data_IF_447133303230
#
_entry.id   IF_447133303230
#
_cell.length_a   1.000
_cell.length_b   1.000
_cell.length_c   1.000
_cell.angle_alpha   90.00
_cell.angle_beta   90.00
_cell.angle_gamma   90.00
#
_symmetry.space_group_name_H-M   'P 1'
#
loop_
_entity.id
_entity.type
_entity.pdbx_description
1 polymer ?
#
# COMPACT_ATOMS: atom_id res chain seq x y z
N UNK A 1 -16.36 -19.96 -9.00
CA UNK A 1 -14.92 -19.01 -9.62
C UNK A 1 -13.57 -20.00 -9.78
N UNK A 2 -12.98 -19.60 -10.89
CA UNK A 2 -12.20 -20.02 -11.16
C UNK A 2 -10.70 -19.64 -10.25
N UNK A 3 -9.76 -20.62 -10.07
CA UNK A 3 -8.92 -20.39 -9.54
C UNK A 3 -7.49 -18.87 -10.13
N UNK A 4 -7.30 -18.06 -9.14
CA UNK A 4 -6.59 -17.12 -9.78
C UNK A 4 -5.02 -17.18 -10.18
N UNK A 5 -4.37 -16.56 -10.68
CA UNK A 5 -2.89 -16.42 -10.12
C UNK A 5 -2.54 -15.01 -10.41
N UNK A 6 -1.09 -14.92 -10.04
CA UNK A 6 -0.56 -14.15 -9.50
C UNK A 6 0.90 -14.04 -10.77
N UNK A 7 0.93 -12.96 -11.32
CA UNK A 7 2.22 -12.86 -12.39
C UNK A 7 3.15 -11.55 -12.15
N UNK A 8 4.22 -12.15 -12.26
CA UNK A 8 5.10 -11.33 -12.13
C UNK A 8 6.33 -10.85 -12.83
N UNK A 9 6.69 -12.03 -13.72
CA UNK A 9 7.40 -12.46 -15.07
C UNK A 9 6.57 -11.86 -16.17
N UNK A 10 6.88 -10.71 -17.05
CA UNK A 10 6.26 -10.70 -18.14
C UNK A 10 6.54 -11.84 -19.26
N UNK A 11 5.43 -12.22 -20.07
CA UNK A 11 5.89 -12.88 -20.66
C UNK A 11 6.41 -13.09 -22.22
N UNK A 12 7.07 -13.39 -22.18
CA UNK A 12 8.27 -13.26 -23.97
C UNK A 12 7.38 -13.13 -25.34
N UNK A 13 6.23 -13.58 -25.04
CA UNK A 13 4.87 -13.44 -26.30
C UNK A 13 4.29 -12.28 -26.07
N UNK A 14 4.46 -11.37 -25.37
CA UNK A 14 4.03 -10.06 -25.33
C UNK A 14 4.57 -8.98 -26.12
N UNK A 15 4.34 -8.06 -26.93
CA UNK A 15 3.96 -7.42 -27.91
C UNK A 15 5.60 -6.47 -27.54
N UNK A 16 6.40 -6.55 -28.38
CA UNK A 16 7.46 -5.65 -28.21
C UNK A 16 7.50 -4.08 -27.63
N UNK A 17 6.45 -3.18 -27.84
CA UNK A 17 6.06 -2.25 -27.08
C UNK A 17 5.59 -2.04 -25.98
N UNK A 18 5.76 -3.24 -25.11
CA UNK A 18 5.08 -3.26 -23.84
C UNK A 18 6.86 -3.40 -22.72
N UNK A 19 6.98 -2.26 -22.64
CA UNK A 19 8.09 -1.97 -21.52
C UNK A 19 8.08 -2.98 -20.43
N UNK A 20 9.28 -3.38 -20.58
CA UNK A 20 10.02 -4.56 -19.37
C UNK A 20 11.56 -4.01 -19.21
N UNK A 21 11.01 -4.41 -17.42
CA UNK A 21 12.58 -3.87 -16.72
C UNK A 21 12.34 -5.07 -16.05
N UNK A 22 14.09 -5.12 -15.70
CA UNK A 22 14.88 -6.40 -14.95
C UNK A 22 14.96 -5.92 -13.29
N UNK A 23 14.39 -6.19 -12.75
CA UNK A 23 14.14 -6.59 -11.19
C UNK A 23 15.01 -7.63 -10.27
N UNK A 24 16.15 -7.60 -9.61
CA UNK A 24 16.67 -8.51 -9.12
C UNK A 24 15.55 -9.11 -8.25
N UNK A 25 15.73 -10.63 -8.35
CA UNK A 25 14.72 -11.40 -7.46
C UNK A 25 15.11 -11.41 -6.09
N UNK A 26 14.18 -11.08 -5.40
CA UNK A 26 13.96 -11.27 -4.19
C UNK A 26 14.26 -12.82 -3.11
N UNK A 27 13.39 -13.85 -4.40
CA UNK A 27 13.99 -15.16 -3.70
C UNK A 27 14.61 -15.93 -3.60
N UNK A 28 15.27 -15.87 -4.89
CA UNK A 28 16.31 -16.53 -5.68
C UNK A 28 18.03 -15.39 -5.88
N UNK A 29 18.55 -15.40 -4.88
CA UNK A 29 19.70 -14.61 -5.31
C UNK A 29 20.70 -15.14 -6.69
N UNK A 30 20.34 -13.64 -7.23
CA UNK A 30 21.45 -13.84 -8.80
C UNK A 30 20.39 -14.10 -9.81
N UNK A 31 19.22 -14.09 -9.52
CA UNK A 31 18.11 -14.41 -10.37
C UNK A 31 17.26 -12.97 -10.70
N UNK A 32 16.94 -12.87 -11.46
CA UNK A 32 15.93 -11.62 -11.77
C UNK A 32 14.25 -12.11 -12.24
N UNK A 33 13.55 -10.61 -12.37
CA UNK A 33 12.29 -10.93 -12.64
C UNK A 33 12.36 -9.90 -13.78
N UNK A 34 11.60 -10.25 -14.93
CA UNK A 34 11.19 -8.72 -16.13
C UNK A 34 9.96 -8.21 -15.34
N UNK A 35 9.53 -7.39 -15.44
CA UNK A 35 8.52 -6.55 -14.74
C UNK A 35 8.01 -5.86 -15.64
N UNK A 36 6.79 -5.58 -15.81
CA UNK A 36 5.93 -4.73 -17.21
C UNK A 36 5.77 -3.72 -16.30
N UNK A 37 6.66 -2.54 -17.19
CA UNK A 37 6.36 -0.86 -16.36
C UNK A 37 4.88 -0.54 -17.44
N UNK A 38 3.93 -0.49 -16.61
CA UNK A 38 2.48 0.11 -17.39
C UNK A 38 2.99 1.53 -16.98
N UNK A 39 3.31 2.68 -17.87
CA UNK A 39 3.64 3.74 -17.98
C UNK A 39 2.52 4.65 -18.95
N UNK A 40 1.39 4.25 -19.74
CA UNK A 40 0.70 4.47 -20.71
C UNK A 40 -0.47 3.94 -20.45
N UNK A 41 -1.57 4.38 -21.03
CA UNK A 41 -3.33 3.80 -20.98
C UNK A 41 -3.22 2.54 -21.92
N UNK A 42 -2.13 2.56 -22.96
CA UNK A 42 -2.36 1.20 -23.65
C UNK A 42 -1.82 0.02 -23.21
N UNK A 43 -1.02 0.01 -22.57
CA UNK A 43 -0.13 -0.93 -21.88
C UNK A 43 -1.58 -1.45 -20.88
N UNK A 44 -2.03 -0.40 -20.22
CA UNK A 44 -3.24 -0.66 -19.27
C UNK A 44 -4.29 -1.63 -19.70
N UNK A 45 -4.94 -0.89 -20.48
CA UNK A 45 -5.73 -1.55 -21.47
C UNK A 45 -5.47 -3.38 -21.94
N UNK A 46 -3.83 -3.22 -22.40
CA UNK A 46 -3.37 -4.54 -22.73
C UNK A 46 -3.61 -5.26 -21.47
N UNK A 47 -2.95 -4.53 -20.11
CA UNK A 47 -2.92 -6.31 -19.13
C UNK A 47 -3.81 -6.52 -18.87
N UNK A 48 -5.44 -5.50 -18.95
CA UNK A 48 -6.96 -5.84 -18.49
C UNK A 48 -7.20 -7.14 -19.72
N UNK A 49 -6.55 -6.59 -21.27
CA UNK A 49 -7.06 -7.79 -22.05
C UNK A 49 -6.24 -9.19 -21.75
N UNK A 50 -5.37 -9.25 -21.64
CA UNK A 50 -4.55 -10.18 -20.30
C UNK A 50 -4.86 -10.93 -19.11
N UNK A 51 -6.64 -10.69 -18.95
CA UNK A 51 -6.97 -11.13 -17.78
C UNK A 51 -6.61 -10.16 -16.38
N UNK A 52 -5.21 -9.50 -16.35
CA UNK A 52 -4.90 -8.98 -15.01
C UNK A 52 -6.36 -7.57 -14.72
N UNK A 53 -6.75 -7.96 -13.42
CA UNK A 53 -7.60 -7.61 -12.91
C UNK A 53 -7.32 -6.73 -11.39
N UNK A 54 -6.45 -7.20 -11.05
CA UNK A 54 -5.20 -6.67 -9.39
C UNK A 54 -4.20 -6.01 -10.25
N UNK A 55 -3.58 -4.93 -10.13
CA UNK A 55 -2.62 -4.60 -10.34
C UNK A 55 -1.67 -4.16 -8.93
N UNK A 56 -0.68 -4.58 -8.94
CA UNK A 56 0.25 -4.45 -7.52
C UNK A 56 1.33 -3.73 -8.06
N UNK A 57 1.74 -2.94 -7.71
CA UNK A 57 2.80 -1.44 -7.38
C UNK A 57 3.77 -1.94 -6.31
N UNK A 58 5.56 -1.35 -6.69
CA UNK A 58 6.04 -1.78 -5.73
C UNK A 58 6.17 -0.34 -5.07
N UNK A 59 6.95 -0.09 -4.24
CA UNK A 59 7.48 1.33 -3.24
C UNK A 59 8.71 2.05 -3.87
N UNK A 60 8.82 1.60 -5.01
CA UNK A 60 10.12 2.24 -5.70
C UNK A 60 10.09 2.05 -6.98
N UNK A 61 10.67 3.47 -8.43
CA UNK A 61 11.11 2.95 -9.70
C UNK A 61 11.96 2.57 -9.75
N UNK A 62 11.81 1.96 -11.70
CA UNK A 62 12.60 0.94 -11.89
C UNK A 62 13.68 1.68 -12.31
N UNK A 63 14.07 2.75 -12.42
CA UNK A 63 15.42 3.77 -11.86
C UNK A 63 16.38 4.11 -10.89
N UNK A 64 15.80 3.61 -9.78
CA UNK A 64 16.15 3.59 -8.28
C UNK A 64 15.38 2.48 -7.11
N UNK A 65 15.73 1.25 -7.74
CA UNK A 65 14.99 0.05 -7.11
C UNK A 65 15.63 -0.06 -5.55
N UNK A 66 16.88 0.42 -4.88
CA UNK A 66 16.49 0.34 -3.22
C UNK A 66 16.17 1.82 -2.88
N UNK A 67 15.55 2.76 -3.49
CA UNK A 67 15.70 4.02 -3.10
C UNK A 67 14.32 4.52 -2.96
N UNK A 68 13.08 4.09 -2.41
CA UNK A 68 11.33 4.28 -1.96
C UNK A 68 11.15 5.53 -2.37
N UNK A 69 10.22 5.48 -3.53
CA UNK A 69 9.24 6.90 -3.43
C UNK A 69 8.24 6.88 -2.61
N UNK A 70 8.01 6.13 -1.86
CA UNK A 70 6.87 5.80 -0.87
C UNK A 70 6.90 5.20 -0.14
N UNK A 71 6.84 5.46 1.35
CA UNK A 71 6.58 4.55 3.07
C UNK A 71 5.00 4.18 2.78
N UNK A 72 5.16 2.60 3.26
CA UNK A 72 3.68 2.21 3.56
C UNK A 72 3.40 1.56 4.90
N UNK A 73 2.13 1.63 5.12
CA UNK A 73 1.92 0.94 6.14
C UNK A 73 0.23 0.22 5.70
N UNK A 74 0.36 -0.75 5.96
CA UNK A 74 -0.74 -2.06 5.41
C UNK A 74 -1.68 -2.12 6.67
N UNK A 75 -2.78 -2.02 6.90
CA UNK A 75 -3.34 -3.00 7.85
C UNK A 75 -4.66 -3.89 8.08
N UNK A 76 -3.68 -5.01 8.04
CA UNK A 76 -4.97 -6.42 7.99
C UNK A 76 -5.22 -6.76 9.29
N UNK A 77 -6.72 -6.41 9.48
CA UNK A 77 -7.84 -7.19 10.06
C UNK A 77 -8.17 -8.68 9.98
N UNK A 78 -8.22 -9.46 11.38
CA UNK A 78 -8.64 -10.62 11.41
C UNK A 78 -9.57 -11.20 10.42
N UNK A 79 -10.62 -10.01 10.37
CA UNK A 79 -11.73 -10.49 9.72
C UNK A 79 -12.43 -9.53 8.93
N UNK A 80 -13.44 -9.33 8.14
CA UNK A 80 -14.53 -8.40 7.50
C UNK A 80 -15.03 -7.69 8.56
N UNK A 81 -15.37 -7.83 9.85
CA UNK A 81 -16.46 -7.44 9.92
C UNK A 81 -16.20 -6.10 10.54
N UNK A 82 -17.35 -5.06 11.28
CA UNK A 82 -17.35 -3.40 11.68
C UNK A 82 -16.79 -3.62 12.59
N UNK A 83 -16.33 -4.09 13.67
CA UNK A 83 -15.34 -4.27 14.87
C UNK A 83 -13.75 -3.91 14.20
N UNK A 84 -13.57 -5.15 13.55
CA UNK A 84 -12.05 -5.27 12.90
C UNK A 84 -11.66 -4.02 12.48
N UNK A 85 -12.79 -3.40 11.42
CA UNK A 85 -12.81 -2.17 10.43
C UNK A 85 -12.46 -0.93 11.10
N UNK A 86 -13.22 -0.93 12.58
CA UNK A 86 -13.00 0.55 13.64
C UNK A 86 -11.57 0.10 13.99
N UNK A 87 -11.13 -0.98 14.45
CA UNK A 87 -9.83 -1.00 14.83
C UNK A 87 -8.41 -1.16 13.92
N UNK A 88 -8.77 -1.06 12.62
CA UNK A 88 -7.88 -0.77 11.58
C UNK A 88 -8.08 0.47 11.24
N UNK A 89 -9.29 1.74 11.44
CA UNK A 89 -9.60 3.10 11.35
C UNK A 89 -8.83 3.48 12.46
N UNK A 90 -8.61 3.57 14.00
CA UNK A 90 -8.08 3.99 14.57
C UNK A 90 -6.53 3.80 14.73
N UNK A 91 -5.81 2.61 14.19
CA UNK A 91 -4.53 1.93 13.71
C UNK A 91 -4.03 3.37 12.32
N UNK A 92 -5.35 3.21 11.59
CA UNK A 92 -4.63 3.98 10.39
C UNK A 92 -4.54 5.38 11.11
N UNK A 93 -5.38 5.97 11.82
CA UNK A 93 -5.43 7.13 12.60
C UNK A 93 -4.13 7.61 13.31
N UNK A 94 -3.48 6.89 14.12
CA UNK A 94 -2.75 7.06 15.11
C UNK A 94 -1.40 6.76 14.09
N UNK A 95 -1.02 6.32 13.30
CA UNK A 95 -0.06 5.92 12.43
C UNK A 95 0.49 7.69 11.22
N UNK A 96 -0.87 7.26 11.00
CA UNK A 96 -1.07 8.92 10.34
C UNK A 96 -0.64 10.15 11.34
N UNK A 97 -0.79 10.26 12.60
CA UNK A 97 -0.85 10.68 13.67
C UNK A 97 0.66 11.32 13.61
N UNK A 98 1.28 9.90 14.02
CA UNK A 98 2.75 9.87 14.41
C UNK A 98 3.77 9.97 13.74
N UNK A 99 3.34 9.82 12.39
CA UNK A 99 3.93 9.89 10.65
C UNK A 99 3.74 11.48 10.59
N UNK A 100 2.72 12.33 10.76
CA UNK A 100 3.17 13.53 10.79
C UNK A 100 3.74 14.27 11.64
N UNK A 101 3.53 13.78 12.78
CA UNK A 101 4.39 13.95 14.04
C UNK A 101 5.81 14.13 13.57
N UNK A 102 6.35 13.18 12.65
CA UNK A 102 8.10 12.65 11.77
C UNK A 102 8.39 13.90 11.15
N UNK A 103 7.44 14.83 10.59
CA UNK A 103 7.04 15.67 9.69
C UNK A 103 6.84 15.47 8.39
N UNK A 104 6.33 14.36 7.80
CA UNK A 104 5.99 12.96 7.19
C UNK A 104 4.48 13.48 6.65
N UNK A 105 3.92 13.77 4.97
CA UNK A 105 2.90 14.07 5.06
C UNK A 105 2.03 12.36 4.64
N UNK A 106 1.47 12.10 5.45
CA UNK A 106 0.23 10.80 5.20
C UNK A 106 -0.78 10.96 4.21
N UNK A 107 -1.05 10.01 3.67
CA UNK A 107 -2.37 9.59 3.07
C UNK A 107 -2.82 8.33 3.31
N UNK A 108 -4.19 8.24 2.70
CA UNK A 108 -4.71 6.87 3.21
C UNK A 108 -5.72 6.73 1.87
N UNK A 109 -5.73 4.96 1.83
CA UNK A 109 -7.13 4.33 0.94
C UNK A 109 -7.58 3.41 1.31
N UNK A 110 -8.85 3.04 1.13
CA UNK A 110 -9.53 1.76 1.17
C UNK A 110 -8.43 0.92 0.51
N UNK A 111 -8.34 -0.56 1.18
CA UNK A 111 -7.96 -1.69 0.37
C UNK A 111 -8.46 -2.46 -0.33
N UNK A 112 -9.49 -2.10 -0.98
CA UNK A 112 -10.97 -2.76 -1.73
C UNK A 112 -10.98 -3.71 -1.13
N UNK A 113 -10.37 -4.78 0.55
CA UNK A 113 -10.50 -6.05 0.86
C UNK A 113 -11.29 -5.91 2.06
N UNK A 114 -10.36 -6.03 3.21
CA UNK A 114 -10.93 -5.70 4.69
C UNK A 114 -10.11 -4.20 5.39
N UNK A 115 -9.07 -4.32 4.66
CA UNK A 115 -8.27 -2.62 5.53
C UNK A 115 -8.00 -1.90 4.97
N UNK A 116 -6.93 -0.65 5.73
CA UNK A 116 -6.60 0.68 4.39
C UNK A 116 -5.22 0.48 4.84
N UNK A 117 -4.84 1.21 3.88
CA UNK A 117 -3.36 1.41 3.53
C UNK A 117 -2.90 2.69 3.94
N UNK A 118 -2.17 3.58 4.42
CA UNK A 118 -1.65 4.85 4.78
C UNK A 118 -0.44 4.81 3.99
N UNK A 119 0.51 5.62 3.66
CA UNK A 119 1.37 6.17 2.59
C UNK A 119 1.66 7.39 2.35
N UNK A 120 3.12 7.47 2.71
CA UNK A 120 3.58 8.73 3.04
C UNK A 120 4.96 9.04 1.61
N UNK A 121 4.47 9.45 0.80
CA UNK A 121 6.05 9.77 -0.36
C UNK A 121 7.18 10.60 -0.14
N UNK A 122 7.85 9.60 0.00
CA UNK A 122 9.68 10.33 0.24
C UNK A 122 10.43 10.47 -1.30
N UNK A 123 11.28 11.30 -0.87
CA UNK A 123 11.99 11.90 -1.98
C UNK A 123 13.08 11.39 -2.37
N UNK A 124 13.32 9.87 -2.26
CA UNK A 124 13.27 8.61 -2.26
C UNK A 124 15.52 9.08 -2.32
N UNK A 125 15.87 9.52 -0.98
CA UNK A 125 17.09 9.53 -0.43
C UNK A 125 17.53 8.54 0.00
N UNK A 126 16.40 7.68 1.27
CA UNK A 126 16.93 6.74 1.82
C UNK A 126 17.34 5.18 1.18
N UNK A 127 17.85 4.92 1.89
CA UNK A 127 17.90 3.27 1.66
C UNK A 127 16.64 2.25 1.79
N UNK A 128 16.01 1.22 1.15
CA UNK A 128 14.85 0.44 1.46
C UNK A 128 14.92 -0.02 2.49
N UNK A 129 15.79 -0.45 3.38
CA UNK A 129 16.33 -1.25 4.74
C UNK A 129 16.13 0.33 5.89
N UNK A 130 16.04 1.34 5.50
CA UNK A 130 15.80 2.38 6.78
C UNK A 130 14.87 2.78 6.34
N UNK A 131 13.59 2.52 5.37
CA UNK A 131 12.32 2.92 5.18
C UNK A 131 11.98 1.83 5.63
N UNK A 132 12.23 0.86 5.67
CA UNK A 132 11.39 -0.60 6.63
C UNK A 132 11.33 -0.31 8.01
N UNK A 133 12.69 -0.20 8.70
CA UNK A 133 12.83 0.28 9.73
C UNK A 133 12.50 1.29 10.64
N UNK A 134 12.30 2.29 9.93
CA UNK A 134 11.32 3.60 10.40
C UNK A 134 9.92 2.77 10.57
N UNK A 135 9.23 2.39 9.11
CA UNK A 135 7.92 1.71 9.19
C UNK A 135 7.59 0.94 10.54
N UNK A 136 8.28 -0.39 10.37
CA UNK A 136 8.72 -0.97 11.71
C UNK A 136 8.75 -0.17 13.05
N UNK A 137 9.58 0.25 13.34
CA UNK A 137 9.68 1.35 14.54
C UNK A 137 8.09 2.35 14.93
N UNK A 138 7.59 2.68 14.06
CA UNK A 138 6.22 3.45 14.17
C UNK A 138 5.16 2.77 14.74
N UNK A 139 5.42 1.18 13.71
CA UNK A 139 4.23 0.20 13.82
C UNK A 139 4.40 -0.57 15.46
N UNK A 140 5.75 -0.71 15.88
CA UNK A 140 5.63 -1.15 16.96
C UNK A 140 5.59 -0.24 17.93
N UNK A 141 5.70 0.96 18.34
CA UNK A 141 5.35 1.86 18.55
C UNK A 141 3.84 1.82 19.16
N UNK A 142 2.53 1.49 18.24
CA UNK A 142 1.56 2.00 18.10
C UNK A 142 0.95 0.52 18.62
N UNK A 143 1.92 -0.82 18.54
CA UNK A 143 0.81 -2.44 18.98
C UNK A 143 1.45 -2.36 20.26
N UNK A 144 3.02 -1.58 20.81
CA UNK A 144 2.92 -1.48 22.48
C UNK A 144 2.01 -0.77 22.94
N UNK A 145 1.38 0.30 22.43
CA UNK A 145 0.70 1.08 23.54
C UNK A 145 -0.75 -0.26 23.45
N UNK A 146 -1.47 -0.48 22.63
CA UNK A 146 -2.28 -1.57 22.76
C UNK A 146 -2.58 -2.77 22.25
N UNK A 147 -1.52 -3.65 22.91
CA UNK A 147 -0.81 -5.19 22.29
C UNK A 147 -2.09 -5.96 21.93
N UNK A 148 -3.17 -5.55 22.62
CA UNK A 148 -4.48 -6.30 22.68
C UNK A 148 -5.23 -6.42 21.34
N UNK A 149 -5.17 -5.27 20.96
CA UNK A 149 -6.03 -4.96 19.50
C UNK A 149 -4.85 -4.87 18.26
N UNK A 150 -3.27 -4.56 18.17
CA UNK A 150 -2.31 -4.43 17.24
C UNK A 150 -1.81 -5.77 17.53
N UNK A 151 -0.65 -6.42 16.28
CA UNK A 151 0.50 -6.57 16.29
C UNK A 151 1.64 -6.46 15.31
N UNK A 152 2.37 -6.31 15.43
CA UNK A 152 3.60 -6.61 14.01
C UNK A 152 3.96 -7.74 14.32
N UNK A 153 3.06 -9.20 15.00
CA UNK A 153 4.34 -10.46 14.43
C UNK A 153 3.95 -11.09 13.00
N UNK A 154 5.33 -11.20 13.14
CA UNK A 154 5.12 -11.87 11.53
C UNK A 154 4.76 -13.42 11.65
N UNK A 155 4.52 -14.32 13.00
CA UNK A 155 3.50 -15.00 13.26
C UNK A 155 1.78 -15.12 13.28
N UNK A 156 1.45 -16.16 12.58
CA UNK A 156 0.16 -15.82 12.44
C UNK A 156 -0.54 -16.20 13.64
N UNK A 157 -0.24 -17.00 14.02
CA UNK A 157 -0.58 -17.20 15.80
C UNK A 157 -0.58 -16.12 16.62
N UNK A 158 0.08 -15.34 16.19
CA UNK A 158 0.24 -14.25 17.08
C UNK A 158 -0.66 -12.81 16.77
N UNK A 159 -1.59 -13.25 15.61
CA UNK A 159 -2.57 -12.01 15.20
C UNK A 159 -3.54 -12.61 15.34
N UNK A 160 -3.88 -13.35 15.87
CA UNK A 160 -5.22 -14.08 16.15
C UNK A 160 -5.97 -13.14 16.73
N UNK A 161 -7.19 -12.22 16.31
CA UNK A 161 -8.11 -11.17 17.01
C UNK A 161 -7.51 -9.84 17.33
N UNK A 162 -6.12 -9.89 16.31
CA UNK A 162 -5.87 -8.34 16.21
C UNK A 162 -5.11 -8.16 14.70
N UNK A 163 -5.13 -6.43 14.43
CA UNK A 163 -5.66 -6.09 13.72
C UNK A 163 -3.87 -6.06 13.60
N UNK A 164 -2.97 -6.87 12.38
CA UNK A 164 -2.01 -6.94 11.93
C UNK A 164 -1.26 -5.17 11.54
N UNK A 165 -0.15 -4.99 11.70
CA UNK A 165 0.42 -3.72 11.22
C UNK A 165 1.72 -3.95 10.37
N UNK A 166 1.16 -4.23 9.43
CA UNK A 166 2.11 -4.52 8.24
C UNK A 166 2.91 -3.39 7.74
N UNK A 167 3.68 -3.68 8.32
CA UNK A 167 5.37 -2.64 7.89
C UNK A 167 6.40 -3.54 6.37
N UNK A 168 6.21 -4.70 6.54
CA UNK A 168 6.91 -5.82 5.55
C UNK A 168 6.90 -4.79 3.74
N UNK A 169 5.59 -4.34 4.01
CA UNK A 169 5.54 -3.68 2.44
C UNK A 169 6.81 -2.65 1.96
N UNK A 170 7.66 -1.99 2.90
CA UNK A 170 8.63 -1.59 2.79
C UNK A 170 10.11 -2.17 2.28
N UNK A 171 9.81 -3.26 1.92
CA UNK A 171 10.95 -4.27 1.84
C UNK A 171 11.37 -4.25 0.42
N UNK A 172 12.50 -4.54 -0.49
CA UNK A 172 12.72 -4.87 -1.83
C UNK A 172 11.82 -5.92 -1.99
N UNK A 173 11.75 -5.69 -3.62
CA UNK A 173 10.24 -6.26 -4.67
C UNK A 173 9.72 -6.27 -3.75
N UNK A 174 8.43 -6.04 -2.74
CA UNK A 174 7.23 -5.94 -2.04
C UNK A 174 6.27 -5.06 -2.85
N UNK A 175 4.88 -5.61 -2.78
CA UNK A 175 4.46 -4.68 -3.53
C UNK A 175 3.17 -4.59 -2.87
N UNK A 176 2.62 -3.86 -3.42
CA UNK A 176 0.88 -3.50 -2.49
C UNK A 176 0.13 -3.32 -3.88
N UNK A 177 -1.29 -3.30 -3.39
CA UNK A 177 -2.42 -2.81 -4.59
C UNK A 177 -2.23 -1.47 -4.98
N UNK A 178 -2.09 -1.19 -6.02
CA UNK A 178 -2.24 -0.25 -6.72
C UNK A 178 -3.76 1.26 -6.38
N UNK A 179 -3.11 2.28 -5.94
CA UNK A 179 -4.35 3.33 -6.20
C UNK A 179 -5.53 2.76 -7.39
N UNK A 180 -6.76 3.04 -7.30
CA UNK A 180 -8.01 2.48 -8.47
C UNK A 180 -7.70 1.14 -9.07
N UNK A 181 -7.00 0.29 -8.53
CA UNK A 181 -6.97 -0.93 -8.98
C UNK A 181 -8.37 -1.67 -8.50
N UNK A 182 -9.02 -2.62 -8.93
CA UNK A 182 -10.13 -3.60 -8.50
C UNK A 182 -9.66 -4.29 -7.77
N UNK A 183 -10.35 -5.22 -7.10
CA UNK A 183 -9.80 -6.30 -6.66
C UNK A 183 -11.02 -7.79 -7.02
N UNK A 184 -10.40 -8.43 -7.60
CA UNK A 184 -10.54 -9.78 -7.71
C UNK A 184 -11.68 -10.45 -6.49
N UNK A 185 -12.45 -10.15 -6.33
CA UNK A 185 -13.31 -10.53 -4.84
C UNK A 185 -14.93 -9.99 -5.47
N UNK A 186 -15.86 -10.65 -4.57
CA UNK A 186 -17.32 -10.54 -5.08
C UNK A 186 -17.82 -9.13 -4.74
N UNK A 187 -18.89 -8.67 -5.78
CA UNK A 187 -18.73 -6.65 -5.49
C UNK A 187 -17.84 -5.82 -6.66
N UNK A 188 -16.55 -6.56 -7.32
CA UNK A 188 -15.30 -6.07 -7.44
C UNK A 188 -14.68 -4.72 -6.68
N UNK A 189 -15.03 -4.43 -5.67
CA UNK A 189 -14.44 -3.32 -4.52
C UNK A 189 -13.26 -3.10 -4.94
N UNK A 190 -12.79 -1.57 -4.99
CA UNK A 190 -11.63 -0.86 -5.71
C UNK A 190 -10.74 -0.38 -4.66
N UNK A 191 -9.60 -0.43 -4.65
CA UNK A 191 -8.56 0.44 -3.50
C UNK A 191 -8.27 1.78 -4.02
N UNK A 192 -8.87 2.51 -2.53
CA UNK A 192 -9.77 3.59 -3.30
C UNK A 192 -8.76 4.54 -2.16
N UNK A 193 -8.20 5.76 -3.09
CA UNK A 193 -7.56 6.83 -2.46
C UNK A 193 -9.26 7.68 -1.46
N UNK A 194 -8.63 7.87 -0.60
CA UNK A 194 -9.88 8.80 0.36
C UNK A 194 -9.17 9.75 1.53
N UNK A 195 -9.97 10.94 1.54
CA UNK A 195 -9.70 11.96 2.44
C UNK A 195 -9.38 11.50 3.71
N UNK A 196 -8.45 12.06 4.83
CA UNK A 196 -8.66 11.04 6.45
C UNK A 196 -9.82 12.17 6.85
N UNK A 197 -11.02 13.27 6.33
CA UNK A 197 -12.25 13.36 6.78
C UNK A 197 -12.99 12.15 6.54
N UNK A 198 -13.02 11.86 5.58
CA UNK A 198 -14.08 10.28 4.62
C UNK A 198 -13.37 9.37 5.43
N UNK A 199 -12.09 9.16 6.08
CA UNK A 199 -12.08 7.97 7.03
C UNK A 199 -12.78 8.16 8.27
N UNK A 200 -13.23 9.22 9.06
CA UNK A 200 -14.17 9.41 10.27
C UNK A 200 -15.45 9.09 10.01
N UNK A 201 -15.99 8.78 8.46
CA UNK A 201 -17.61 8.17 8.46
C UNK A 201 -17.81 7.01 9.21
N UNK A 202 -18.54 6.78 10.09
CA UNK A 202 -18.90 5.23 10.33
C UNK A 202 -19.38 4.11 9.44
N UNK A 203 -19.87 4.78 8.35
CA UNK A 203 -20.45 3.92 7.09
C UNK A 203 -19.05 3.68 5.79
N UNK A 204 -18.17 4.20 6.51
CA UNK A 204 -17.45 3.62 5.54
C UNK A 204 -16.61 2.29 6.04
N UNK A 205 -16.68 1.59 4.71
CA UNK A 205 -15.44 0.47 5.11
C UNK A 205 -14.73 0.09 3.95
N UNK A 206 -13.29 -0.79 4.09
CA UNK A 206 -13.15 -1.31 2.80
C UNK A 206 -13.38 -1.79 1.71
N UNK A 207 -14.36 -1.65 1.28
CA UNK A 207 -15.27 -2.13 0.64
C UNK A 207 -16.44 -1.56 0.21
N UNK A 208 -16.19 -0.10 0.37
CA UNK A 208 -17.34 0.85 0.15
C UNK A 208 -17.14 1.49 -1.26
N UNK A 209 -16.29 1.63 -2.09
CA UNK A 209 -15.95 1.43 -3.51
C UNK A 209 -15.73 0.59 -4.34
N UNK A 210 -16.50 0.77 -5.73
CA UNK A 210 -16.71 -0.71 -6.13
C UNK A 210 -16.44 0.02 -8.27
N UNK A 211 -16.00 -0.92 -8.64
CA UNK A 211 -16.05 -0.19 -10.04
C UNK A 211 -17.17 0.38 -10.54
N UNK A 212 -18.51 0.04 -10.04
CA UNK A 212 -19.68 0.33 -10.39
C UNK A 212 -19.91 1.85 -9.92
N UNK A 213 -19.61 2.55 -8.70
CA UNK A 213 -19.71 3.72 -8.13
C UNK A 213 -18.09 4.83 -8.25
N UNK A 214 -16.84 3.92 -8.22
CA UNK A 214 -15.96 4.83 -8.37
C UNK A 214 -15.66 5.91 -9.30
N UNK A 215 -16.01 5.99 -10.38
CA UNK A 215 -15.87 7.20 -11.26
C UNK A 215 -16.42 8.25 -11.21
N UNK A 216 -18.02 8.11 -10.47
CA UNK A 216 -19.28 8.73 -9.94
C UNK A 216 -18.72 9.47 -9.01
N UNK A 217 -17.88 8.80 -8.19
CA UNK A 217 -17.06 9.26 -6.97
C UNK A 217 -15.74 10.54 -7.34
N UNK A 218 -15.22 9.85 -7.86
CA UNK A 218 -13.93 10.69 -8.61
C UNK A 218 -14.53 12.17 -9.48
N UNK A 219 -15.54 11.97 -10.36
CA UNK A 219 -16.34 13.33 -10.80
C UNK A 219 -16.91 13.73 -9.69
N UNK A 220 -17.43 13.45 -8.88
CA UNK A 220 -18.12 14.73 -7.36
C UNK A 220 -17.24 15.07 -6.41
N UNK A 221 -16.01 14.55 -6.18
CA UNK A 221 -15.02 14.75 -4.83
C UNK A 221 -13.35 14.90 -5.58
N UNK A 222 -13.06 14.53 -6.60
CA UNK A 222 -11.82 14.47 -7.29
C UNK A 222 -11.24 13.51 -6.42
N UNK A 223 -10.50 13.76 -6.90
CA UNK A 223 -9.10 12.88 -6.58
C UNK A 223 -8.24 13.29 -5.30
N UNK A 224 -8.42 12.61 -3.62
CA UNK A 224 -7.60 13.03 -3.00
C UNK A 224 -6.38 13.44 -2.78
N UNK A 225 -5.66 12.57 -3.64
CA UNK A 225 -4.22 12.24 -3.94
C UNK A 225 -3.67 12.64 -5.07
N UNK A 226 -4.61 13.64 -5.63
CA UNK A 226 -4.01 14.70 -6.88
C UNK A 226 -3.27 15.61 -5.91
N UNK A 227 -1.91 15.56 -6.83
CA UNK A 227 -0.29 16.27 -6.09
C UNK A 227 0.66 15.79 -5.18
N UNK A 228 0.19 14.15 -4.82
CA UNK A 228 0.42 13.64 -3.03
C UNK A 228 2.48 13.38 -3.60
N UNK A 229 2.61 13.99 -4.73
CA UNK A 229 4.27 13.65 -5.21
C UNK A 229 4.60 15.36 -4.47
N UNK A 230 3.96 15.90 -4.54
CA UNK A 230 4.69 17.63 -3.75
C UNK A 230 4.42 17.78 -2.10
N UNK A 231 4.27 16.66 -1.73
CA UNK A 231 4.69 16.17 -0.07
C UNK A 231 5.98 15.33 0.18
N UNK A 232 6.53 15.12 -0.84
CA UNK A 232 7.65 13.92 -0.77
C UNK A 232 8.93 14.77 0.48
N UNK A 233 8.69 13.85 1.40
CA UNK A 233 9.75 14.04 3.07
C UNK A 233 11.01 13.23 2.48
N UNK A 234 11.60 14.23 3.54
CA UNK A 234 13.04 13.32 3.94
C UNK A 234 12.78 12.42 5.12
N UNK A 235 13.42 10.69 4.30
CA UNK A 235 12.93 9.98 5.68
C UNK A 235 14.09 9.97 7.18
N UNK A 236 15.14 10.42 6.27
CA UNK A 236 16.60 11.09 7.78
C UNK A 236 15.92 11.71 8.91
N UNK A 237 15.57 12.66 8.20
CA UNK A 237 15.04 13.72 9.08
C UNK A 237 13.58 13.21 9.86
N UNK A 238 12.67 12.55 9.08
CA UNK A 238 11.51 12.05 10.18
C UNK A 238 12.13 10.92 11.13
N UNK A 239 13.23 10.33 10.55
CA UNK A 239 13.50 9.31 11.25
C UNK A 239 14.44 10.05 12.97
N UNK A 240 14.88 11.62 12.71
CA UNK A 240 15.14 11.84 14.25
C UNK A 240 14.58 12.36 14.34
N UNK A 241 13.29 12.99 14.02
CA UNK A 241 12.10 13.49 14.85
C UNK A 241 11.81 12.25 15.18
N UNK A 242 11.56 10.78 14.54
CA UNK A 242 10.94 9.88 16.08
C UNK A 242 11.38 9.61 17.04
N UNK A 243 13.21 9.81 17.14
CA UNK A 243 14.34 9.33 18.07
C UNK A 243 13.71 10.22 19.35
N UNK A 244 13.24 11.81 18.56
CA UNK A 244 13.21 12.43 19.42
C UNK A 244 11.97 12.36 20.54
N UNK A 245 11.02 11.60 20.02
CA UNK A 245 9.65 11.70 20.29
C UNK A 245 9.64 10.45 21.21
N UNK A 246 11.24 9.72 21.37
CA UNK A 246 10.90 8.45 22.32
C UNK A 246 10.96 9.33 24.24
#
# INVERSE_FOLDING_TARGET
HGKGFIQKQASERYPGWIRREIVPSRSHPGDYVEHVVCDDAATLVFLANQRCVVLHVGPTRVDRLDYPDQLIFDFDPPDASPASFDAVRDGARRVGELVRSCGLTPFVKTSGSKGLHVIAPLDRQAHVDEARAFARAICDRIAAQEPARFTTSIAKSDRVGKVFLDYLRNGHAQTLVAPYSPRAIDGAPVSTPITWEELEDPALSARTFTVKNVRQRLATRGDPWRGMGRFAGSLDAASAALDDLR
#
